data_IF_641173628447
#
_entry.id   IF_641173628447
#
_cell.length_a   1.000
_cell.length_b   1.000
_cell.length_c   1.000
_cell.angle_alpha   90.00
_cell.angle_beta   90.00
_cell.angle_gamma   90.00
#
_symmetry.space_group_name_H-M   'P 1'
#
loop_
_entity.id
_entity.type
_entity.pdbx_description
1 polymer ?
#
# COMPACT_ATOMS: atom_id res chain seq x y z
N UNK A 1 15.62 17.43 13.14
CA UNK A 1 15.30 17.89 11.78
C UNK A 1 13.73 18.02 12.29
N UNK A 2 13.01 19.13 11.70
CA UNK A 2 11.50 18.88 11.96
C UNK A 2 10.71 18.56 11.14
N UNK A 3 9.24 18.52 10.72
CA UNK A 3 8.38 18.51 9.48
C UNK A 3 8.05 19.30 9.14
N UNK A 4 7.81 20.18 10.43
CA UNK A 4 7.69 21.89 9.35
C UNK A 4 8.92 22.47 8.84
N UNK A 5 10.13 22.37 8.75
CA UNK A 5 11.00 22.85 8.35
C UNK A 5 11.43 22.63 7.00
N UNK A 6 10.83 20.58 7.02
CA UNK A 6 10.60 20.63 5.71
C UNK A 6 10.04 20.87 4.96
N UNK A 7 8.72 21.02 5.29
CA UNK A 7 7.44 21.29 4.21
C UNK A 7 7.29 23.22 4.31
N UNK A 8 7.59 23.54 4.91
CA UNK A 8 7.61 25.56 5.03
C UNK A 8 8.32 25.58 3.67
N UNK A 9 7.88 26.41 3.19
CA UNK A 9 7.82 27.59 2.10
C UNK A 9 8.72 28.62 2.53
N UNK A 10 9.93 28.77 1.64
CA UNK A 10 10.62 29.96 2.74
C UNK A 10 10.66 31.34 1.74
N UNK A 11 10.05 32.47 2.96
CA UNK A 11 10.02 33.60 2.11
C UNK A 11 11.22 34.31 1.46
N UNK A 12 11.94 33.99 1.19
CA UNK A 12 12.98 34.76 0.98
C UNK A 12 13.36 34.35 -1.02
N UNK A 13 13.28 32.82 -1.26
CA UNK A 13 13.47 31.89 -2.10
C UNK A 13 12.10 31.37 -3.04
N UNK A 14 11.20 31.53 -2.15
CA UNK A 14 9.92 30.61 -2.31
C UNK A 14 9.83 29.48 -2.73
N UNK A 15 11.28 28.70 -2.14
CA UNK A 15 11.56 27.17 -2.03
C UNK A 15 11.08 26.07 -1.17
N UNK A 16 10.05 25.49 -1.51
CA UNK A 16 10.35 24.19 -0.44
C UNK A 16 11.40 23.32 -0.63
N UNK A 17 11.37 22.44 0.49
CA UNK A 17 12.66 21.38 0.59
C UNK A 17 11.87 19.80 0.32
N UNK A 18 10.36 20.02 0.13
CA UNK A 18 9.61 18.95 -0.82
C UNK A 18 9.00 19.55 -1.81
N UNK A 19 8.67 18.28 -2.43
CA UNK A 19 7.62 18.25 -3.53
C UNK A 19 6.53 18.91 -3.49
N UNK A 20 5.62 19.80 -4.03
CA UNK A 20 4.54 20.24 -4.30
C UNK A 20 3.54 19.26 -3.48
N UNK A 21 3.39 17.83 -3.76
CA UNK A 21 2.72 16.92 -3.54
C UNK A 21 2.49 16.60 -2.35
N UNK A 22 4.22 16.44 -1.12
CA UNK A 22 4.44 16.30 -0.13
C UNK A 22 3.63 17.55 0.87
N UNK A 23 4.02 18.65 0.13
CA UNK A 23 3.61 20.06 0.58
C UNK A 23 2.26 20.26 0.79
N UNK A 24 1.45 19.69 -0.12
CA UNK A 24 0.03 19.83 -0.22
C UNK A 24 -0.62 18.73 0.89
N UNK A 25 0.18 17.37 1.03
CA UNK A 25 -0.50 16.32 1.85
C UNK A 25 -0.20 17.01 3.43
N UNK A 26 1.02 17.88 3.85
CA UNK A 26 1.35 18.55 4.53
C UNK A 26 0.21 19.54 5.04
N UNK A 27 -0.36 20.15 4.38
CA UNK A 27 -1.16 21.27 4.53
C UNK A 27 -2.63 20.62 4.71
N UNK A 28 -2.99 20.08 4.17
CA UNK A 28 -4.35 18.68 4.24
C UNK A 28 -4.18 18.29 5.71
N UNK A 29 -3.37 17.78 6.22
CA UNK A 29 -2.98 17.33 7.72
C UNK A 29 -3.90 16.03 7.65
N UNK A 30 -4.10 15.99 8.78
CA UNK A 30 -4.65 14.07 9.27
C UNK A 30 -3.84 12.93 8.87
N UNK A 31 -4.43 12.60 8.89
CA UNK A 31 -3.26 10.58 8.62
C UNK A 31 -2.25 11.34 7.17
N UNK A 32 -2.35 11.95 6.28
CA UNK A 32 -1.75 12.13 5.62
C UNK A 32 -0.59 13.21 6.33
N UNK A 33 -0.38 13.72 7.33
CA UNK A 33 0.60 14.76 8.18
C UNK A 33 1.75 13.57 8.91
N UNK A 34 0.53 12.29 9.76
CA UNK A 34 1.11 11.25 10.39
C UNK A 34 2.30 10.62 9.38
N UNK A 35 1.50 10.31 8.34
CA UNK A 35 2.70 9.11 7.87
C UNK A 35 3.59 9.87 7.26
N UNK A 36 3.52 11.67 7.08
CA UNK A 36 5.12 12.60 7.15
C UNK A 36 5.89 12.40 8.09
N UNK A 37 4.98 12.66 9.39
CA UNK A 37 5.99 12.18 10.74
C UNK A 37 6.83 10.78 10.52
N UNK A 38 6.02 9.70 10.04
CA UNK A 38 6.60 8.54 10.75
C UNK A 38 8.10 8.60 9.71
N UNK A 39 7.14 8.92 8.49
CA UNK A 39 8.83 8.71 7.34
C UNK A 39 10.17 9.70 7.53
N UNK A 40 9.50 10.45 8.28
CA UNK A 40 10.63 11.65 8.75
C UNK A 40 11.64 10.92 10.12
N UNK A 41 10.66 9.95 10.78
CA UNK A 41 11.03 9.50 12.00
C UNK A 41 12.63 8.69 11.73
N UNK A 42 11.29 7.56 10.50
CA UNK A 42 12.30 6.69 9.77
C UNK A 42 14.14 7.09 9.74
N UNK A 43 13.57 8.28 8.63
CA UNK A 43 15.01 8.84 8.06
C UNK A 43 15.77 9.35 8.67
N UNK A 44 15.58 10.03 10.33
CA UNK A 44 16.03 10.43 11.27
C UNK A 44 17.13 9.25 12.36
N UNK A 45 16.00 8.09 12.26
CA UNK A 45 16.69 7.09 13.32
C UNK A 45 17.94 6.23 12.22
N UNK A 46 17.61 6.49 10.78
CA UNK A 46 18.72 5.87 9.60
C UNK A 46 19.83 6.99 9.58
N UNK A 47 19.62 7.95 9.72
CA UNK A 47 21.32 9.01 9.31
C UNK A 47 21.79 9.93 10.60
N UNK A 48 20.36 10.04 11.36
CA UNK A 48 20.90 10.96 12.57
C UNK A 48 20.05 12.36 12.31
N UNK A 49 20.75 13.11 13.30
CA UNK A 49 19.98 14.49 12.96
C UNK A 49 21.26 15.89 13.16
N UNK A 50 22.64 15.57 12.89
CA UNK A 50 23.49 16.35 12.61
C UNK A 50 23.37 17.13 10.97
N UNK A 51 24.00 18.39 11.70
CA UNK A 51 24.00 19.30 9.89
C UNK A 51 24.61 18.45 8.67
N UNK A 52 25.73 18.04 9.09
CA UNK A 52 26.37 17.72 7.95
C UNK A 52 25.30 16.46 6.98
N UNK A 53 24.48 15.85 8.10
CA UNK A 53 23.79 14.52 7.08
C UNK A 53 22.47 15.48 6.77
N UNK A 54 22.10 16.45 6.91
CA UNK A 54 20.70 17.64 6.28
C UNK A 54 20.44 17.43 5.03
N UNK A 55 21.35 17.45 4.30
CA UNK A 55 20.87 17.04 2.89
C UNK A 55 20.98 15.81 2.32
N UNK A 56 21.63 14.14 3.22
CA UNK A 56 21.38 12.97 3.02
C UNK A 56 19.85 12.83 3.87
N UNK A 57 19.48 13.49 4.53
CA UNK A 57 18.66 13.23 5.53
C UNK A 57 17.41 14.15 4.59
N UNK A 58 17.27 15.02 4.03
CA UNK A 58 16.49 15.15 2.60
C UNK A 58 15.90 13.99 1.34
N UNK A 59 17.03 13.65 1.19
CA UNK A 59 16.95 12.24 0.35
C UNK A 59 16.69 11.19 0.48
N UNK A 60 17.03 10.75 1.93
CA UNK A 60 16.27 9.59 2.50
C UNK A 60 14.58 10.03 2.77
N UNK A 61 14.12 11.21 3.41
CA UNK A 61 12.95 11.42 3.57
C UNK A 61 12.42 11.53 2.49
N UNK A 62 12.81 12.05 1.18
CA UNK A 62 11.78 12.08 0.03
C UNK A 62 11.63 10.48 -0.38
N UNK A 63 12.59 9.79 -0.28
CA UNK A 63 12.31 7.91 -1.00
C UNK A 63 11.89 7.61 0.07
N UNK A 64 11.52 7.69 0.98
CA UNK A 64 10.52 7.18 2.28
C UNK A 64 8.57 7.58 2.31
N UNK A 65 9.17 9.18 1.72
CA UNK A 65 7.42 9.65 1.47
C UNK A 65 6.70 8.48 0.40
N UNK A 66 8.17 8.61 -0.85
CA UNK A 66 7.40 7.51 -2.11
C UNK A 66 7.04 6.26 -1.79
N UNK A 67 8.10 5.51 -0.37
CA UNK A 67 7.23 4.13 -0.82
C UNK A 67 5.87 4.37 0.47
N UNK A 68 5.77 5.57 1.28
CA UNK A 68 5.05 5.51 2.17
C UNK A 68 3.79 5.65 1.31
N UNK A 69 3.49 6.78 0.06
CA UNK A 69 2.72 6.81 -1.00
C UNK A 69 2.69 5.39 -1.54
N UNK A 70 3.25 4.45 -2.01
CA UNK A 70 3.10 3.46 -2.47
C UNK A 70 2.49 2.25 -1.37
N UNK A 71 2.64 2.70 -0.23
CA UNK A 71 1.96 1.62 0.85
C UNK A 71 0.23 1.98 0.60
N UNK A 72 0.22 3.73 0.83
CA UNK A 72 -1.23 4.21 1.26
C UNK A 72 -2.15 3.71 0.02
N UNK A 73 -1.31 3.67 -1.32
CA UNK A 73 -1.88 3.54 -2.55
C UNK A 73 -2.43 1.91 -3.10
N UNK A 74 -1.77 0.89 -2.46
CA UNK A 74 -1.77 -0.26 -2.13
C UNK A 74 -2.68 -0.66 -0.98
N UNK A 75 -2.81 -0.30 -0.02
CA UNK A 75 -3.55 0.21 0.89
C UNK A 75 -5.03 0.65 0.70
N UNK A 76 -5.03 1.23 -0.04
CA UNK A 76 -6.62 1.77 -0.71
C UNK A 76 -7.04 0.53 -1.87
N UNK A 77 -6.08 0.60 -2.56
CA UNK A 77 -6.50 -0.48 -3.48
C UNK A 77 -6.39 -2.01 -2.97
N UNK A 78 -6.27 -2.29 -1.43
CA UNK A 78 -6.64 -3.13 -0.75
C UNK A 78 -7.85 -3.17 -0.16
N UNK A 79 -8.42 -1.85 -0.40
CA UNK A 79 -9.85 -1.94 0.91
C UNK A 79 -10.73 -2.04 -0.48
N UNK A 80 -10.96 -2.15 -1.45
CA UNK A 80 -12.04 -2.28 -2.51
C UNK A 80 -12.15 -3.35 -3.01
N UNK A 81 -12.57 -4.19 -1.73
CA UNK A 81 -12.60 -5.89 -1.98
C UNK A 81 -14.18 -5.82 -0.15
N UNK A 82 -14.65 -7.15 -0.99
CA UNK A 82 -15.33 -7.98 -0.35
C UNK A 82 -15.40 -9.46 0.29
N UNK A 83 -15.56 -9.48 1.56
CA UNK A 83 -15.45 -10.89 2.44
C UNK A 83 -16.63 -11.83 1.63
N UNK A 84 -16.80 -12.88 1.12
CA UNK A 84 -17.38 -13.44 1.01
C UNK A 84 -17.08 -15.29 1.05
N UNK A 85 -18.32 -15.88 1.29
CA UNK A 85 -18.14 -17.14 1.87
C UNK A 85 -18.56 -17.75 0.28
N UNK A 86 -17.87 -18.75 -0.17
CA UNK A 86 -18.38 -19.63 -1.18
C UNK A 86 -19.78 -20.19 -1.37
N UNK A 87 -20.73 -19.93 -0.71
CA UNK A 87 -21.98 -20.02 -0.76
C UNK A 87 -22.40 -18.76 -1.25
N UNK A 88 -22.06 -17.43 -0.52
CA UNK A 88 -22.42 -16.41 -1.33
C UNK A 88 -22.32 -16.28 -2.78
N UNK A 89 -20.78 -16.61 -2.89
CA UNK A 89 -20.36 -16.02 -4.51
C UNK A 89 -21.46 -17.12 -5.28
N UNK A 90 -21.67 -18.61 -4.99
CA UNK A 90 -22.53 -19.53 -5.73
C UNK A 90 -23.65 -18.65 -5.66
N UNK A 91 -24.70 -18.11 -4.69
CA UNK A 91 -26.02 -17.25 -4.41
C UNK A 91 -26.03 -15.96 -5.38
N UNK A 92 -24.82 -15.51 -5.46
CA UNK A 92 -24.86 -14.21 -6.23
C UNK A 92 -25.43 -14.04 -7.55
N UNK A 93 -24.87 -15.24 -8.26
CA UNK A 93 -24.72 -15.33 -9.78
C UNK A 93 -23.94 -14.81 -10.58
N UNK A 94 -22.95 -14.03 -9.78
CA UNK A 94 -21.52 -12.71 -10.42
C UNK A 94 -20.86 -13.81 -11.01
N UNK A 95 -20.33 -15.23 -10.15
CA UNK A 95 -18.87 -15.91 -10.28
C UNK A 95 -19.25 -17.22 -10.93
N UNK A 96 -18.91 -17.50 -12.02
CA UNK A 96 -18.85 -18.71 -12.55
C UNK A 96 -18.20 -19.26 -11.67
N UNK A 97 -18.91 -21.12 -11.63
CA UNK A 97 -18.23 -22.02 -10.73
C UNK A 97 -16.29 -22.16 -10.93
N UNK A 98 -15.97 -22.01 -12.37
CA UNK A 98 -14.34 -21.82 -12.07
C UNK A 98 -13.88 -20.57 -11.68
N UNK A 99 -14.47 -19.52 -11.95
CA UNK A 99 -13.90 -18.39 -10.88
C UNK A 99 -13.76 -18.77 -9.13
N UNK A 100 -14.95 -19.22 -8.71
CA UNK A 100 -14.96 -19.39 -7.75
C UNK A 100 -13.70 -20.45 -7.04
N UNK A 101 -13.82 -21.38 -7.70
CA UNK A 101 -12.44 -22.15 -7.44
C UNK A 101 -11.43 -21.79 -7.59
N UNK A 102 -11.03 -21.01 -8.76
CA UNK A 102 -9.68 -20.02 -8.74
C UNK A 102 -9.59 -19.18 -7.67
N UNK A 103 -10.54 -18.36 -7.49
CA UNK A 103 -10.23 -17.73 -6.00
C UNK A 103 -10.20 -18.51 -4.41
N UNK A 104 -11.12 -19.29 -4.84
CA UNK A 104 -10.58 -20.10 -3.10
C UNK A 104 -9.04 -20.49 -3.04
N UNK A 105 -8.70 -21.38 -4.13
CA UNK A 105 -7.40 -21.81 -4.75
C UNK A 105 -6.64 -20.42 -4.50
N UNK A 106 -6.29 -19.28 -4.52
CA UNK A 106 -5.90 -18.39 -4.38
C UNK A 106 -5.97 -17.78 -3.25
N UNK A 107 -6.34 -17.65 -2.27
CA UNK A 107 -6.60 -17.14 -0.94
C UNK A 107 -5.98 -18.40 -0.10
N UNK A 108 -6.59 -19.50 -0.45
CA UNK A 108 -5.48 -20.59 0.09
C UNK A 108 -4.14 -20.53 0.14
N UNK A 109 -3.74 -20.19 -0.49
CA UNK A 109 -2.06 -19.35 -0.72
C UNK A 109 -1.76 -19.02 0.68
N UNK A 110 -2.80 -18.18 0.86
CA UNK A 110 -2.19 -16.92 1.78
C UNK A 110 -3.37 -17.24 2.97
N UNK A 111 -3.74 -18.19 3.42
CA UNK A 111 -4.71 -18.10 4.59
C UNK A 111 -4.83 -17.08 5.44
N UNK A 112 -3.64 -16.11 6.07
CA UNK A 112 -3.15 -14.90 6.85
C UNK A 112 -3.73 -14.03 6.74
N UNK A 113 -3.87 -13.56 5.46
CA UNK A 113 -4.40 -12.44 4.55
C UNK A 113 -5.01 -12.50 3.99
N UNK A 114 -6.00 -13.58 3.21
CA UNK A 114 -6.98 -13.45 2.32
C UNK A 114 -8.03 -14.36 2.78
N UNK A 115 -8.07 -15.35 3.62
CA UNK A 115 -9.08 -16.52 4.35
C UNK A 115 -9.58 -15.57 6.01
N UNK A 116 -10.49 -15.77 6.45
CA UNK A 116 -11.01 -15.79 7.75
C UNK A 116 -12.09 -16.75 7.87
N UNK A 117 -12.14 -16.51 9.23
CA UNK A 117 -13.44 -17.24 9.85
C UNK A 117 -14.38 -16.82 9.71
N UNK A 118 -15.74 -16.81 9.36
CA UNK A 118 -17.24 -16.62 9.84
C UNK A 118 -17.37 -15.85 10.57
N UNK A 119 -17.96 -15.01 11.54
CA UNK A 119 -18.13 -14.32 12.26
C UNK A 119 -18.65 -15.15 13.38
N UNK A 120 -20.05 -15.60 12.61
CA UNK A 120 -21.06 -16.80 13.20
C UNK A 120 -21.08 -18.04 13.11
N UNK A 121 -19.94 -18.70 12.44
CA UNK A 121 -19.93 -20.13 12.49
C UNK A 121 -18.28 -20.13 12.21
N UNK A 122 -17.17 -21.32 13.01
CA UNK A 122 -16.07 -21.24 12.79
C UNK A 122 -15.87 -22.00 11.77
N UNK A 123 -16.69 -22.65 11.06
CA UNK A 123 -16.58 -23.98 10.37
C UNK A 123 -16.89 -23.33 8.91
N UNK A 124 -17.33 -22.07 8.59
CA UNK A 124 -17.28 -21.11 7.39
C UNK A 124 -16.20 -20.75 7.21
N UNK A 125 -15.86 -20.74 6.39
CA UNK A 125 -14.61 -19.57 6.02
C UNK A 125 -15.05 -18.48 4.90
N UNK A 126 -14.70 -17.38 4.81
CA UNK A 126 -14.57 -16.12 4.25
C UNK A 126 -13.17 -16.22 3.70
N UNK A 127 -13.48 -15.82 2.38
CA UNK A 127 -12.30 -15.61 1.01
C UNK A 127 -12.49 -14.22 0.34
N UNK A 128 -11.36 -13.18 0.56
CA UNK A 128 -11.55 -11.59 0.61
C UNK A 128 -11.73 -11.79 -1.56
N UNK A 129 -12.71 -10.90 -2.18
CA UNK A 129 -12.76 -11.06 -3.12
C UNK A 129 -12.60 -9.69 -3.94
N UNK A 130 -11.91 -8.66 -4.39
CA UNK A 130 -12.02 -7.45 -4.91
C UNK A 130 -13.05 -7.13 -5.60
N UNK A 131 -13.34 -5.86 -5.35
CA UNK A 131 -14.79 -6.00 -6.56
C UNK A 131 -14.35 -5.13 -8.01
N UNK A 132 -13.37 -4.81 -8.20
CA UNK A 132 -12.99 -3.59 -9.49
C UNK A 132 -12.59 -5.47 -10.17
N UNK A 133 -11.93 -6.01 -10.13
CA UNK A 133 -11.47 -7.23 -10.43
C UNK A 133 -12.51 -8.29 -10.58
N UNK A 134 -13.56 -8.13 -10.86
CA UNK A 134 -15.20 -9.36 -10.86
C UNK A 134 -14.51 -10.47 -12.24
N UNK A 135 -13.21 -10.24 -13.39
CA UNK A 135 -12.91 -11.20 -13.87
C UNK A 135 -11.36 -11.60 -13.67
N UNK A 136 -10.44 -10.66 -12.96
CA UNK A 136 -8.85 -10.41 -13.02
C UNK A 136 -8.16 -10.86 -11.58
N UNK A 137 -8.81 -11.79 -10.99
CA UNK A 137 -7.25 -11.62 -9.73
C UNK A 137 -6.48 -12.72 -10.48
N UNK A 138 -6.40 -12.84 -11.87
CA UNK A 138 -5.02 -13.43 -12.82
C UNK A 138 -4.90 -12.21 -13.58
N UNK A 139 -3.56 -11.50 -13.17
CA UNK A 139 -2.42 -11.20 -13.74
C UNK A 139 -0.59 -10.46 -12.90
N UNK A 140 -1.71 -9.80 -11.96
CA UNK A 140 -0.80 -8.83 -11.42
C UNK A 140 0.38 -9.01 -11.19
N UNK A 141 0.28 -10.35 -9.95
CA UNK A 141 1.04 -11.15 -9.24
C UNK A 141 2.04 -12.21 -9.99
N UNK A 142 1.34 -12.77 -11.35
CA UNK A 142 2.44 -13.38 -12.04
C UNK A 142 3.02 -12.71 -13.05
N UNK A 143 2.41 -11.57 -13.32
CA UNK A 143 3.40 -10.90 -14.29
C UNK A 143 4.64 -10.33 -13.95
N UNK A 144 4.86 -10.19 -12.47
CA UNK A 144 5.93 -9.47 -11.53
C UNK A 144 6.77 -10.64 -11.08
N UNK A 145 6.40 -12.10 -11.14
CA UNK A 145 6.93 -13.27 -11.03
C UNK A 145 7.63 -13.64 -11.82
N UNK A 146 7.05 -13.38 -13.34
CA UNK A 146 7.82 -13.52 -14.62
C UNK A 146 8.92 -12.65 -14.97
N UNK A 147 8.39 -11.61 -14.74
CA UNK A 147 9.55 -10.25 -14.94
C UNK A 147 10.88 -10.44 -14.23
N UNK A 148 10.61 -10.75 -12.98
CA UNK A 148 11.56 -11.34 -12.14
C UNK A 148 12.48 -12.17 -12.64
N UNK A 149 11.67 -13.24 -13.18
CA UNK A 149 12.55 -14.62 -14.12
C UNK A 149 13.47 -14.45 -14.97
N UNK A 150 12.95 -13.05 -15.82
CA UNK A 150 13.42 -12.80 -17.08
C UNK A 150 14.72 -11.62 -17.77
N UNK A 151 14.97 -11.30 -16.01
CA UNK A 151 16.37 -10.27 -15.67
C UNK A 151 17.35 -11.09 -14.65
N UNK A 152 17.55 -12.50 -15.04
CA UNK A 152 18.58 -13.53 -14.54
C UNK A 152 19.57 -13.95 -15.56
N UNK A 153 20.40 -13.57 -16.38
CA UNK A 153 21.73 -13.13 -17.17
C UNK A 153 22.25 -14.49 -17.58
N UNK A 154 23.24 -14.56 -18.41
CA UNK A 154 24.23 -13.32 -18.80
C UNK A 154 23.90 -12.61 -19.98
#
# INVERSE_FOLDING_TARGET
MRLRRMCEIKARSKKCHVDDETHKQYMKGGEGREWLEIALAEAIERLGTERNQHKKLRAEFAARVLVVRERMEMKEKETTGMWLTEDKMKKSGDYSPESIRSIIAYCSKFPQALVRQWKYNPNIREYFVETETKQTIKQSELRKQQEISDCGDP
#
